data_IF_144940692093
#
_entry.id   IF_144940692093
#
_cell.length_a   1.000
_cell.length_b   1.000
_cell.length_c   1.000
_cell.angle_alpha   90.00
_cell.angle_beta   90.00
_cell.angle_gamma   90.00
#
_symmetry.space_group_name_H-M   'P 1'
#
loop_
_entity.id
_entity.type
_entity.pdbx_description
1 polymer ?
#
# COMPACT_ATOMS: atom_id res chain seq x y z
N UNK A 1 -4.09 -30.77 -30.04
CA UNK A 1 -2.98 -30.32 -29.19
C UNK A 1 -3.80 -29.57 -28.51
N UNK A 2 -4.59 -29.87 -27.03
CA UNK A 2 -4.57 -28.64 -26.30
C UNK A 2 -3.28 -27.44 -26.16
N UNK A 3 -3.21 -26.31 -26.51
CA UNK A 3 -2.58 -26.02 -26.14
C UNK A 3 -3.13 -25.30 -24.73
N UNK A 4 -1.82 -25.31 -23.99
CA UNK A 4 -1.95 -25.10 -22.32
C UNK A 4 -1.66 -23.93 -22.65
N UNK A 5 -3.00 -22.96 -22.48
CA UNK A 5 -3.60 -22.05 -21.73
C UNK A 5 -2.64 -21.52 -20.64
N UNK A 6 -2.02 -20.48 -20.67
CA UNK A 6 -1.40 -20.07 -19.17
C UNK A 6 -2.50 -19.99 -17.86
N UNK A 7 -1.69 -20.39 -16.88
CA UNK A 7 -2.79 -19.97 -15.63
C UNK A 7 -3.48 -18.56 -15.46
N UNK A 8 -3.88 -18.33 -15.15
CA UNK A 8 -4.77 -16.66 -15.16
C UNK A 8 -5.14 -16.11 -13.54
N UNK A 9 -4.92 -15.06 -13.72
CA UNK A 9 -4.86 -14.66 -11.88
C UNK A 9 -6.84 -13.60 -12.28
N UNK A 10 -7.24 -14.28 -10.53
CA UNK A 10 -8.74 -13.27 -10.70
C UNK A 10 -8.30 -12.61 -9.38
N UNK A 11 -7.93 -11.27 -9.27
CA UNK A 11 -7.55 -10.24 -7.76
C UNK A 11 -8.33 -9.97 -7.25
N UNK A 12 -9.40 -10.20 -6.15
CA UNK A 12 -10.34 -9.50 -5.83
C UNK A 12 -10.28 -8.60 -5.04
N UNK A 13 -10.95 -7.28 -4.52
CA UNK A 13 -10.68 -5.98 -3.90
C UNK A 13 -9.47 -5.06 -4.45
N UNK A 14 -9.24 -4.91 -4.99
CA UNK A 14 -7.88 -4.25 -6.28
C UNK A 14 -8.18 -3.12 -6.30
N UNK A 15 -9.17 -2.54 -4.99
CA UNK A 15 -9.21 -1.08 -4.42
C UNK A 15 -7.99 -0.20 -3.77
N UNK A 16 -6.87 -1.07 -3.26
CA UNK A 16 -5.91 -0.61 -2.43
C UNK A 16 -4.79 -0.59 -4.24
N UNK A 17 -4.27 0.58 -3.96
CA UNK A 17 -3.52 1.09 -4.58
C UNK A 17 -1.93 -0.18 -4.96
N UNK A 18 -1.29 -0.28 -3.75
CA UNK A 18 -0.40 -1.34 -3.50
C UNK A 18 -0.77 -2.47 -3.93
N UNK A 19 -2.34 -3.17 -3.82
CA UNK A 19 -2.69 -4.29 -4.79
C UNK A 19 -2.71 -4.07 -6.08
N UNK A 20 -3.58 -3.17 -6.38
CA UNK A 20 -3.42 -2.82 -8.06
C UNK A 20 -1.88 -2.54 -8.75
N UNK A 21 -0.84 -1.75 -7.95
CA UNK A 21 0.21 -1.95 -8.41
C UNK A 21 1.29 -3.18 -8.76
N UNK A 22 1.04 -4.30 -7.76
CA UNK A 22 1.56 -5.48 -7.49
C UNK A 22 0.85 -6.27 -8.92
N UNK A 23 -0.45 -6.39 -8.68
CA UNK A 23 -0.40 -7.23 -9.61
C UNK A 23 -0.66 -6.60 -11.08
N UNK A 24 -0.77 -5.61 -11.75
CA UNK A 24 -0.24 -4.68 -12.78
C UNK A 24 0.89 -4.92 -13.10
N UNK A 25 1.89 -4.94 -12.38
CA UNK A 25 3.63 -5.07 -12.53
C UNK A 25 3.83 -6.81 -13.13
N UNK A 26 3.15 -7.75 -12.74
CA UNK A 26 3.44 -9.02 -14.01
C UNK A 26 3.56 -9.07 -14.79
N UNK A 27 4.39 -9.90 -15.64
CA UNK A 27 4.28 -10.50 -17.01
C UNK A 27 3.16 -10.23 -17.47
N UNK A 28 3.08 -9.56 -18.95
CA UNK A 28 2.37 -9.83 -19.60
C UNK A 28 1.53 -10.93 -20.40
N UNK A 29 2.35 -12.33 -20.26
CA UNK A 29 2.29 -13.52 -19.98
C UNK A 29 1.61 -14.09 -19.23
N UNK A 30 0.75 -13.56 -18.41
CA UNK A 30 0.13 -14.22 -16.90
C UNK A 30 -1.53 -13.10 -17.03
N UNK A 31 -2.04 -13.78 -17.79
CA UNK A 31 -3.44 -12.93 -17.83
C UNK A 31 -4.32 -12.61 -16.90
N UNK A 32 -4.94 -11.86 -16.32
CA UNK A 32 -5.05 -10.98 -15.24
C UNK A 32 -6.40 -10.22 -15.00
N UNK A 33 -7.24 -10.32 -14.21
CA UNK A 33 -8.53 -9.86 -13.99
C UNK A 33 -8.62 -9.30 -12.64
N UNK A 34 -8.65 -7.81 -12.89
CA UNK A 34 -8.41 -7.21 -11.77
C UNK A 34 -9.89 -6.63 -11.24
N UNK A 35 -10.45 -6.87 -9.66
CA UNK A 35 -11.86 -6.67 -9.42
C UNK A 35 -11.40 -5.86 -8.56
N UNK A 36 -12.28 -4.65 -8.78
CA UNK A 36 -13.10 -3.51 -7.93
C UNK A 36 -14.06 -3.39 -7.59
N UNK A 37 -14.40 -3.59 -6.18
CA UNK A 37 -15.88 -3.34 -5.97
C UNK A 37 -16.45 -2.14 -4.80
N UNK A 38 -17.36 -1.81 -5.48
CA UNK A 38 -17.67 -0.27 -4.60
C UNK A 38 -19.28 -0.53 -3.95
N UNK A 39 -19.65 0.47 -2.82
CA UNK A 39 -20.84 0.89 -2.42
C UNK A 39 -21.62 2.05 -3.48
N UNK A 40 -23.08 1.65 -3.83
CA UNK A 40 -23.48 2.79 -5.06
C UNK A 40 -22.92 4.54 -4.35
N UNK A 41 -23.03 4.94 -2.87
CA UNK A 41 -22.88 5.71 -2.37
C UNK A 41 -21.32 6.49 -3.13
N UNK A 42 -20.78 5.52 -2.50
CA UNK A 42 -18.83 5.66 -3.18
C UNK A 42 -18.79 5.59 -4.64
N UNK A 43 -19.38 4.79 -5.32
CA UNK A 43 -19.28 4.33 -7.04
C UNK A 43 -19.79 5.49 -7.52
N UNK A 44 -21.00 6.25 -7.15
CA UNK A 44 -21.12 7.96 -7.43
C UNK A 44 -20.48 8.64 -6.94
N UNK A 45 -19.66 9.14 -5.96
CA UNK A 45 -18.60 10.02 -5.99
C UNK A 45 -17.41 9.89 -7.02
N UNK A 46 -17.02 8.00 -7.45
CA UNK A 46 -16.34 8.01 -8.06
C UNK A 46 -16.31 8.04 -9.52
N UNK A 47 -17.46 8.32 -9.82
CA UNK A 47 -17.60 8.34 -11.36
C UNK A 47 -17.93 7.08 -12.03
N UNK A 48 -18.16 6.14 -11.37
CA UNK A 48 -18.53 4.43 -11.79
C UNK A 48 -20.03 4.38 -12.47
N UNK A 49 -20.04 3.35 -13.09
CA UNK A 49 -21.56 3.11 -13.81
C UNK A 49 -22.35 2.53 -12.77
N UNK A 50 -23.92 2.66 -12.51
CA UNK A 50 -24.50 2.09 -11.38
C UNK A 50 -24.69 1.01 -10.93
N UNK A 51 -24.50 0.03 -11.96
CA UNK A 51 -24.29 -1.61 -11.47
C UNK A 51 -22.57 -1.96 -11.88
N UNK A 52 -22.04 -1.06 -11.93
CA UNK A 52 -20.05 -1.21 -12.40
C UNK A 52 -20.36 -1.59 -13.93
N UNK A 53 -18.79 -2.34 -14.46
CA UNK A 53 -18.97 -2.24 -15.74
C UNK A 53 -19.90 -3.32 -16.37
N UNK A 54 -20.26 -3.45 -17.48
CA UNK A 54 -21.23 -4.76 -18.10
C UNK A 54 -19.96 -5.52 -18.48
N UNK A 55 -18.95 -5.74 -18.92
CA UNK A 55 -17.77 -5.83 -18.99
C UNK A 55 -16.75 -5.58 -18.83
N UNK A 56 -15.19 -6.51 -18.55
CA UNK A 56 -14.45 -5.98 -18.37
C UNK A 56 -13.97 -5.20 -19.40
N UNK A 57 -12.68 -4.44 -18.85
CA UNK A 57 -12.00 -3.30 -19.85
C UNK A 57 -11.13 -3.38 -19.66
N UNK A 58 -10.23 -3.11 -21.42
CA UNK A 58 -8.68 -3.14 -21.13
C UNK A 58 -8.12 -2.65 -20.03
N UNK A 59 -6.99 -3.27 -19.33
CA UNK A 59 -6.07 -2.25 -18.31
C UNK A 59 -4.81 -2.73 -18.49
N UNK A 60 -4.23 -2.81 -20.14
CA UNK A 60 -3.24 -2.82 -20.30
C UNK A 60 -3.24 -4.29 -21.21
N UNK A 61 -2.20 -4.81 -22.25
CA UNK A 61 -1.58 -6.02 -22.74
C UNK A 61 -1.87 -7.02 -21.75
N UNK A 62 -2.91 -8.35 -22.15
CA UNK A 62 -3.21 -9.30 -20.94
C UNK A 62 -3.56 -9.33 -19.39
N UNK A 63 -4.13 -7.76 -19.45
CA UNK A 63 -4.83 -7.35 -17.98
C UNK A 63 -6.38 -6.51 -18.59
N UNK A 64 -7.03 -6.68 -17.44
CA UNK A 64 -8.45 -6.23 -17.43
C UNK A 64 -8.89 -6.11 -15.87
N UNK A 65 -9.79 -5.42 -15.76
CA UNK A 65 -10.17 -4.28 -14.73
C UNK A 65 -12.25 -4.38 -14.97
N UNK A 66 -12.70 -4.96 -13.89
CA UNK A 66 -13.77 -4.82 -13.81
C UNK A 66 -14.73 -4.11 -12.52
N UNK A 67 -15.19 -3.43 -12.90
CA UNK A 67 -15.82 -2.84 -11.70
C UNK A 67 -17.29 -3.18 -10.89
N UNK A 68 -17.49 -3.76 -9.44
CA UNK A 68 -18.43 -4.19 -9.49
C UNK A 68 -19.13 -2.99 -8.28
N UNK A 69 -20.64 -2.96 -8.37
CA UNK A 69 -20.88 -1.89 -7.46
C UNK A 69 -22.44 -2.73 -6.83
N UNK A 70 -22.25 -2.54 -5.45
CA UNK A 70 -23.20 -3.32 -4.24
C UNK A 70 -24.30 -2.13 -3.67
N UNK A 71 -25.16 -2.97 -2.79
CA UNK A 71 -26.16 -2.21 -2.29
C UNK A 71 -25.19 -1.62 -0.51
N UNK A 72 -25.38 -0.01 0.00
CA UNK A 72 -24.54 -0.15 1.26
C UNK A 72 -24.52 -1.39 2.10
N UNK A 73 -23.63 -1.87 2.70
CA UNK A 73 -23.98 -2.68 3.79
C UNK A 73 -23.69 -4.11 3.21
N UNK A 74 -23.37 -4.16 1.71
CA UNK A 74 -23.29 -5.96 0.97
C UNK A 74 -22.30 -6.85 1.60
N UNK A 75 -21.70 -6.90 2.36
CA UNK A 75 -20.84 -7.09 3.18
C UNK A 75 -21.71 -7.90 4.83
N UNK A 76 -22.64 -7.47 5.26
CA UNK A 76 -23.41 -7.89 5.95
C UNK A 76 -24.69 -9.06 5.75
N UNK A 77 -25.76 -8.71 6.28
CA UNK A 77 -26.92 -9.85 6.00
C UNK A 77 -26.93 -10.40 4.67
N UNK A 78 -27.32 -9.81 3.41
CA UNK A 78 -26.55 -10.16 2.09
C UNK A 78 -25.36 -11.09 1.59
N UNK A 79 -24.36 -10.62 2.37
CA UNK A 79 -23.16 -11.39 1.73
C UNK A 79 -23.24 -12.82 1.19
N UNK A 80 -23.64 -13.76 1.88
CA UNK A 80 -23.88 -14.90 0.94
C UNK A 80 -24.36 -14.69 -0.45
N UNK A 81 -25.67 -14.02 -0.66
CA UNK A 81 -26.47 -13.92 -1.64
C UNK A 81 -25.47 -13.52 -2.46
N UNK A 82 -25.12 -12.26 -2.24
CA UNK A 82 -24.57 -11.14 -3.31
C UNK A 82 -22.98 -11.68 -3.34
N UNK A 83 -22.49 -12.54 -2.46
CA UNK A 83 -21.03 -13.32 -3.03
C UNK A 83 -21.79 -14.84 -4.58
N UNK A 84 -22.61 -14.75 -4.26
CA UNK A 84 -23.25 -15.84 -5.31
C UNK A 84 -23.13 -14.86 -6.61
N UNK A 85 -24.24 -13.71 -6.67
CA UNK A 85 -24.06 -13.08 -7.98
C UNK A 85 -22.90 -12.56 -8.07
N UNK A 86 -21.77 -12.26 -7.40
CA UNK A 86 -19.98 -11.89 -7.71
C UNK A 86 -19.54 -13.37 -8.71
N UNK A 87 -19.56 -14.58 -7.65
CA UNK A 87 -19.23 -15.66 -8.50
C UNK A 87 -19.91 -15.89 -10.00
N UNK A 88 -21.09 -15.56 -10.00
CA UNK A 88 -21.33 -15.82 -11.49
C UNK A 88 -21.18 -14.60 -11.90
N UNK A 89 -20.62 -13.36 -11.63
CA UNK A 89 -20.09 -12.15 -12.35
C UNK A 89 -18.82 -12.25 -12.64
N UNK A 90 -17.93 -12.84 -11.74
CA UNK A 90 -16.17 -13.30 -11.56
C UNK A 90 -16.04 -14.31 -12.66
N UNK A 91 -17.12 -15.59 -12.64
CA UNK A 91 -16.77 -16.52 -13.94
C UNK A 91 -16.93 -16.22 -15.27
N UNK A 92 -18.35 -15.09 -15.92
CA UNK A 92 -18.94 -14.64 -16.76
C UNK A 92 -17.52 -14.01 -17.11
N UNK A 93 -16.98 -12.60 -16.63
CA UNK A 93 -15.85 -11.86 -16.64
C UNK A 93 -14.88 -12.62 -16.98
N UNK A 94 -14.34 -13.68 -16.47
CA UNK A 94 -13.17 -14.89 -16.48
C UNK A 94 -13.42 -15.20 -17.97
N UNK A 95 -14.92 -15.89 -18.46
CA UNK A 95 -14.80 -16.27 -19.77
C UNK A 95 -14.68 -15.20 -20.64
N UNK A 96 -15.27 -14.23 -20.53
CA UNK A 96 -14.83 -13.05 -21.68
C UNK A 96 -13.51 -12.32 -22.16
N UNK A 97 -12.44 -12.81 -21.08
CA UNK A 97 -11.44 -12.42 -20.68
C UNK A 97 -10.25 -13.76 -20.92
N UNK A 98 -11.04 -15.17 -21.57
CA UNK A 98 -10.56 -16.12 -21.89
C UNK A 98 -9.17 -16.85 -20.58
N UNK A 99 -9.73 -16.58 -19.12
CA UNK A 99 -8.94 -16.95 -18.27
C UNK A 99 -10.35 -18.27 -17.90
N UNK A 100 -9.31 -19.42 -17.19
CA UNK A 100 -10.15 -20.52 -17.58
C UNK A 100 -10.44 -20.62 -16.00
N UNK A 101 -11.57 -21.21 -14.95
CA UNK A 101 -12.02 -21.74 -13.49
C UNK A 101 -10.65 -22.86 -13.39
N UNK A 102 -10.52 -23.97 -14.04
CA UNK A 102 -9.64 -24.94 -13.85
C UNK A 102 -7.93 -24.61 -13.45
N UNK A 103 -7.65 -23.56 -14.24
CA UNK A 103 -6.43 -22.96 -14.12
C UNK A 103 -6.03 -21.86 -13.54
N UNK A 104 -7.18 -21.62 -12.59
CA UNK A 104 -6.88 -19.82 -12.06
C UNK A 104 -6.69 -19.74 -11.00
N UNK A 105 -5.78 -18.91 -10.34
CA UNK A 105 -5.43 -18.51 -9.40
C UNK A 105 -6.05 -17.23 -8.62
N UNK A 106 -7.28 -17.78 -7.75
CA UNK A 106 -7.62 -16.66 -6.94
C UNK A 106 -7.03 -16.08 -5.87
N UNK A 107 -6.50 -14.59 -6.27
CA UNK A 107 -5.76 -13.88 -4.83
C UNK A 107 -6.97 -13.00 -4.51
N UNK A 108 -6.83 -13.23 -3.25
CA UNK A 108 -8.05 -12.06 -2.11
C UNK A 108 -7.03 -11.64 -0.93
N UNK A 109 -7.39 -10.33 -1.25
CA UNK A 109 -6.01 -9.36 -0.44
C UNK A 109 -7.28 -9.32 1.07
N UNK A 110 -8.16 -9.58 1.18
CA UNK A 110 -8.95 -9.52 2.62
C UNK A 110 -9.44 -10.97 2.90
N UNK A 111 -9.91 -11.05 4.51
CA UNK A 111 -10.64 -12.05 4.43
C UNK A 111 -11.86 -12.66 4.57
N UNK A 112 -12.91 -11.77 4.25
CA UNK A 112 -13.93 -11.38 4.22
C UNK A 112 -14.72 -12.20 2.78
N UNK A 113 -13.69 -12.82 1.83
CA UNK A 113 -14.78 -13.13 0.44
C UNK A 113 -14.52 -14.72 0.58
N UNK A 114 -15.22 -15.50 1.76
CA UNK A 114 -15.09 -17.10 1.72
C UNK A 114 -16.50 -17.60 0.94
N UNK A 115 -17.57 -16.94 0.18
CA UNK A 115 -18.19 -17.54 -0.66
C UNK A 115 -17.90 -17.38 -1.73
N UNK A 116 -17.32 -16.74 -2.23
CA UNK A 116 -16.47 -16.93 -3.35
C UNK A 116 -15.24 -17.92 -3.52
N UNK A 117 -14.22 -17.56 -2.64
CA UNK A 117 -13.38 -18.61 -2.27
C UNK A 117 -13.86 -20.18 -2.37
N UNK A 118 -15.15 -20.11 -2.32
CA UNK A 118 -15.38 -21.88 -1.61
C UNK A 118 -16.31 -21.57 -3.20
N UNK A 119 -17.00 -21.14 -4.08
CA UNK A 119 -17.89 -21.60 -4.94
C UNK A 119 -17.21 -21.23 -6.13
N UNK A 120 -15.63 -19.90 -6.29
CA UNK A 120 -15.21 -20.04 -7.95
C UNK A 120 -15.21 -21.21 -8.41
N UNK A 121 -14.49 -22.15 -7.45
CA UNK A 121 -13.73 -23.15 -8.13
C UNK A 121 -12.58 -22.82 -8.89
N UNK A 122 -11.57 -21.86 -8.38
CA UNK A 122 -10.38 -21.96 -8.19
C UNK A 122 -9.08 -22.79 -7.68
N UNK A 123 -8.14 -23.35 -9.19
CA UNK A 123 -7.34 -24.00 -8.58
C UNK A 123 -6.29 -23.91 -7.61
N UNK A 124 -5.54 -22.54 -7.52
CA UNK A 124 -4.92 -22.22 -6.57
C UNK A 124 -5.33 -20.59 -5.49
N UNK A 125 -5.08 -20.70 -4.42
CA UNK A 125 -5.64 -19.71 -3.44
C UNK A 125 -4.01 -18.77 -3.39
N UNK A 126 -3.83 -17.82 -3.43
CA UNK A 126 -3.27 -16.66 -3.02
C UNK A 126 -3.71 -15.73 -2.13
N UNK A 127 -3.40 -16.01 -0.82
CA UNK A 127 -4.15 -14.69 0.26
C UNK A 127 -2.43 -13.56 0.28
N UNK A 128 -3.29 -12.34 0.19
CA UNK A 128 -2.28 -11.01 0.18
C UNK A 128 -2.83 -10.39 1.22
N UNK A 129 -2.17 -10.96 2.41
CA UNK A 129 -2.48 -9.59 3.64
C UNK A 129 -1.57 -8.37 3.71
N UNK A 130 -2.58 -7.47 3.44
CA UNK A 130 -1.99 -6.31 3.04
C UNK A 130 -2.27 -4.80 4.22
N UNK A 131 -3.06 -5.37 5.28
CA UNK A 131 -2.95 -4.64 6.99
C UNK A 131 -3.89 -5.90 7.76
N UNK A 132 -3.54 -5.30 9.02
CA UNK A 132 -4.03 -6.02 9.95
C UNK A 132 -5.70 -5.46 10.11
N UNK A 133 -6.31 -6.08 9.17
CA UNK A 133 -8.33 -6.02 9.53
C UNK A 133 -8.56 -5.51 10.57
N UNK A 134 -8.12 -6.47 11.68
CA UNK A 134 -8.18 -6.42 13.13
C UNK A 134 -8.83 -5.26 13.73
N UNK A 135 -7.40 -4.34 13.39
CA UNK A 135 -7.14 -3.32 13.73
C UNK A 135 -7.79 -1.84 13.24
N UNK A 136 -8.28 -2.31 11.79
CA UNK A 136 -9.37 -1.65 10.68
C UNK A 136 -10.98 -1.64 11.54
N UNK A 137 -10.52 -2.69 11.89
CA UNK A 137 -12.58 -3.24 12.92
C UNK A 137 -12.49 -3.99 13.95
N UNK A 138 -11.94 -3.20 14.93
CA UNK A 138 -12.08 -3.74 16.23
C UNK A 138 -13.48 -4.01 16.98
N UNK A 139 -14.49 -3.71 16.74
CA UNK A 139 -15.65 -4.18 16.68
C UNK A 139 -15.60 -5.43 15.82
N UNK A 140 -15.15 -6.10 15.28
CA UNK A 140 -15.15 -7.50 14.44
C UNK A 140 -14.08 -8.31 15.04
N UNK A 141 -12.95 -7.76 15.14
CA UNK A 141 -12.06 -8.43 15.50
C UNK A 141 -11.65 -10.06 15.67
N UNK A 142 -12.41 -10.69 16.40
CA UNK A 142 -12.50 -11.86 16.33
C UNK A 142 -13.06 -12.70 15.15
N UNK A 143 -13.81 -11.96 14.68
CA UNK A 143 -14.28 -12.94 13.60
C UNK A 143 -13.33 -12.76 12.29
N UNK A 144 -13.08 -11.32 12.30
CA UNK A 144 -11.76 -11.67 11.11
C UNK A 144 -10.77 -12.05 11.27
N UNK A 145 -9.90 -12.41 12.83
CA UNK A 145 -8.86 -13.53 13.08
C UNK A 145 -9.36 -14.63 12.42
N UNK A 146 -10.60 -15.36 12.91
CA UNK A 146 -10.96 -16.22 12.54
C UNK A 146 -10.96 -16.97 11.12
N UNK A 147 -11.66 -15.47 10.30
CA UNK A 147 -11.94 -15.78 8.79
C UNK A 147 -10.23 -15.45 7.71
N UNK A 148 -9.13 -15.14 8.97
CA UNK A 148 -8.07 -14.77 8.27
C UNK A 148 -7.05 -15.96 8.42
N UNK A 149 -7.18 -16.81 9.81
CA UNK A 149 -6.80 -18.32 10.24
C UNK A 149 -7.18 -19.56 8.97
N UNK A 150 -8.69 -19.34 9.01
CA UNK A 150 -8.98 -20.12 7.84
C UNK A 150 -8.23 -19.74 6.37
N UNK A 151 -8.75 -18.25 5.94
CA UNK A 151 -7.83 -18.32 5.03
C UNK A 151 -5.97 -19.02 4.59
N UNK A 152 -5.41 -18.30 5.76
CA UNK A 152 -3.87 -18.92 5.99
C UNK A 152 -3.80 -20.56 6.05
N UNK A 153 -4.78 -21.31 6.77
CA UNK A 153 -4.83 -22.40 6.66
C UNK A 153 -5.26 -23.45 4.85
N UNK A 154 -5.86 -22.42 4.21
CA UNK A 154 -5.88 -22.71 2.98
C UNK A 154 -5.90 -22.36 1.51
N UNK A 155 -4.80 -21.33 2.45
CA UNK A 155 -4.16 -20.67 0.84
C UNK A 155 -2.78 -21.39 0.43
N UNK A 156 -2.13 -21.66 -1.05
CA UNK A 156 -1.67 -22.33 -1.30
C UNK A 156 -0.38 -20.99 -0.73
N UNK A 157 -0.30 -19.51 -0.97
CA UNK A 157 0.42 -19.25 -0.49
C UNK A 157 -0.19 -17.58 0.02
N UNK A 158 0.83 -17.33 1.08
CA UNK A 158 0.46 -16.51 1.38
C UNK A 158 1.51 -15.01 1.94
N UNK A 159 1.02 -14.10 0.98
CA UNK A 159 2.41 -12.87 1.12
C UNK A 159 1.51 -11.64 1.78
N UNK A 160 2.65 -11.14 2.64
CA UNK A 160 2.48 -10.21 4.27
C UNK A 160 2.93 -9.03 3.42
N UNK A 161 2.48 -8.01 3.31
CA UNK A 161 2.86 -6.65 2.74
C UNK A 161 3.55 -5.89 3.91
N UNK A 162 3.21 -6.29 5.24
CA UNK A 162 4.69 -6.38 6.16
C UNK A 162 4.91 -7.24 7.19
N UNK A 163 6.73 -6.95 7.52
CA UNK A 163 6.96 -8.36 8.52
C UNK A 163 6.15 -8.07 9.65
N UNK A 164 5.89 -7.44 10.30
CA UNK A 164 4.87 -7.39 11.37
C UNK A 164 3.77 -8.46 10.73
N UNK A 165 3.17 -8.27 10.21
CA UNK A 165 2.24 -9.37 9.73
C UNK A 165 2.63 -10.80 9.59
N UNK A 166 3.40 -10.90 8.54
CA UNK A 166 4.65 -12.05 8.36
C UNK A 166 4.41 -12.73 9.90
N UNK A 167 5.09 -12.04 10.89
CA UNK A 167 5.14 -12.40 11.77
C UNK A 167 4.04 -13.34 13.09
N UNK A 168 3.30 -12.13 12.84
CA UNK A 168 1.99 -12.34 13.46
C UNK A 168 0.99 -13.89 12.99
N UNK A 169 1.17 -14.16 11.39
CA UNK A 169 0.69 -15.34 10.91
C UNK A 169 1.14 -16.25 10.98
N UNK A 170 2.46 -16.64 11.54
CA UNK A 170 3.25 -17.35 11.18
C UNK A 170 2.81 -17.83 12.88
N UNK A 171 2.70 -17.20 13.67
CA UNK A 171 2.78 -17.14 14.99
C UNK A 171 1.22 -18.21 15.51
N UNK A 172 -0.04 -17.45 14.99
CA UNK A 172 -0.99 -18.07 14.48
C UNK A 172 -1.13 -19.24 14.13
N UNK A 173 -0.43 -19.94 12.93
CA UNK A 173 -0.81 -20.81 12.26
C UNK A 173 0.97 -21.36 11.70
N UNK A 174 1.32 -21.76 12.70
CA UNK A 174 2.67 -22.33 12.81
C UNK A 174 3.18 -23.39 11.45
N UNK A 175 1.78 -24.35 11.22
CA UNK A 175 1.45 -25.59 10.51
C UNK A 175 1.49 -24.65 9.04
N UNK A 176 1.50 -23.37 8.77
CA UNK A 176 1.67 -22.76 7.65
C UNK A 176 3.25 -21.83 7.37
N UNK A 177 3.81 -22.04 8.19
CA UNK A 177 5.03 -20.97 8.28
C UNK A 177 5.50 -21.10 6.82
N UNK A 178 5.99 -22.59 6.08
CA UNK A 178 6.82 -22.06 5.12
C UNK A 178 6.02 -21.48 3.21
N UNK A 179 4.99 -21.24 4.29
CA UNK A 179 3.90 -20.45 2.77
C UNK A 179 3.77 -19.36 2.94
N UNK A 180 4.14 -18.48 4.25
CA UNK A 180 4.35 -17.13 4.92
C UNK A 180 5.24 -16.71 3.92
N UNK A 181 5.31 -15.67 3.05
CA UNK A 181 6.28 -14.75 2.98
C UNK A 181 5.82 -13.60 3.04
N UNK A 182 6.92 -12.89 3.05
CA UNK A 182 6.71 -10.84 3.05
C UNK A 182 7.46 -10.54 1.58
N UNK A 183 6.46 -9.80 1.12
CA UNK A 183 6.99 -8.58 0.19
C UNK A 183 5.98 -7.95 0.45
N UNK A 184 6.88 -6.43 0.55
CA UNK A 184 6.78 -5.23 1.10
C UNK A 184 5.80 -4.36 0.20
N UNK A 185 5.17 -3.77 0.68
CA UNK A 185 4.86 -2.30 -0.99
C UNK A 185 6.23 -1.89 -1.23
N UNK A 186 5.82 -0.89 -3.09
CA UNK A 186 6.87 -0.36 -3.35
C UNK A 186 6.85 1.02 -3.85
N UNK A 187 7.51 1.28 -4.96
CA UNK A 187 7.54 2.56 -5.74
C UNK A 187 7.06 1.78 -7.19
N UNK A 188 6.31 3.44 -7.71
CA UNK A 188 6.70 3.09 -9.26
C UNK A 188 7.52 3.62 -9.89
N UNK A 189 7.62 3.18 -10.68
CA UNK A 189 9.26 3.46 -11.40
C UNK A 189 9.75 4.69 -11.87
N UNK A 190 7.67 5.33 -12.48
CA UNK A 190 8.59 7.12 -13.18
C UNK A 190 9.44 8.05 -11.60
N UNK A 191 8.76 7.38 -10.35
CA UNK A 191 9.28 8.44 -9.21
C UNK A 191 10.80 7.92 -8.80
N UNK A 192 11.69 7.54 -9.31
CA UNK A 192 12.89 7.48 -8.97
C UNK A 192 13.91 8.14 -10.10
N UNK A 193 14.23 9.34 -8.84
CA UNK A 193 15.21 10.46 -9.60
C UNK A 193 16.61 9.03 -10.68
N UNK A 194 16.55 10.02 -11.72
CA UNK A 194 17.79 9.81 -12.59
C UNK A 194 19.10 9.64 -11.84
N UNK A 195 19.38 10.70 -11.23
CA UNK A 195 20.86 10.56 -10.15
C UNK A 195 20.71 10.98 -8.67
N UNK A 196 20.96 10.42 -7.74
CA UNK A 196 20.69 10.75 -6.19
C UNK A 196 20.87 12.48 -6.03
N UNK A 197 20.11 13.12 -5.17
CA UNK A 197 19.82 14.22 -5.00
C UNK A 197 20.94 14.78 -4.07
N UNK A 198 22.04 15.55 -4.01
CA UNK A 198 22.78 16.00 -2.90
C UNK A 198 21.74 17.09 -1.86
N UNK A 199 21.28 17.98 -2.77
CA UNK A 199 20.41 19.17 -2.40
C UNK A 199 18.83 19.03 -2.63
N UNK A 200 17.92 19.02 -1.94
CA UNK A 200 16.65 19.89 -2.00
C UNK A 200 16.11 20.08 -3.71
N UNK A 201 15.54 19.82 -4.05
CA UNK A 201 15.12 20.50 -5.16
C UNK A 201 14.82 22.02 -4.71
N UNK A 202 14.52 23.09 -5.89
CA UNK A 202 13.53 24.27 -5.50
C UNK A 202 12.08 23.69 -5.12
N UNK A 203 11.53 24.61 -4.27
CA UNK A 203 10.19 24.48 -3.33
C UNK A 203 9.09 25.00 -4.72
N UNK A 204 7.99 24.16 -4.64
CA UNK A 204 7.14 24.19 -5.73
C UNK A 204 6.63 25.97 -5.94
N UNK A 205 6.06 26.67 -6.56
CA UNK A 205 5.41 28.15 -6.74
C UNK A 205 3.95 28.47 -5.35
N UNK A 206 3.72 27.79 -5.28
CA UNK A 206 2.52 27.34 -4.37
C UNK A 206 2.65 27.20 -2.68
N UNK A 207 3.97 26.80 -2.58
CA UNK A 207 4.92 26.64 -1.29
C UNK A 207 6.25 27.39 -1.16
N UNK A 208 6.58 28.34 -2.47
CA UNK A 208 7.36 28.75 -2.60
C UNK A 208 7.95 30.05 -1.06
N UNK A 209 7.20 30.37 -0.71
CA UNK A 209 7.19 30.91 0.84
C UNK A 209 7.70 30.48 1.59
N UNK A 210 8.07 29.12 1.62
CA UNK A 210 8.68 29.00 3.01
C UNK A 210 9.64 28.66 3.54
N UNK A 211 10.14 28.98 4.22
CA UNK A 211 11.99 28.82 4.45
C UNK A 211 12.42 27.50 4.95
N UNK A 212 13.66 27.78 4.23
CA UNK A 212 14.17 26.10 4.83
C UNK A 212 14.78 26.43 6.23
N UNK A 213 15.61 24.60 6.81
CA UNK A 213 15.09 23.59 6.01
C UNK A 213 13.00 23.08 6.31
N UNK A 214 12.98 22.16 5.09
CA UNK A 214 11.29 21.98 4.82
C UNK A 214 11.28 20.52 5.67
N UNK A 215 10.74 20.57 6.36
CA UNK A 215 10.49 19.05 7.23
C UNK A 215 9.35 18.18 6.28
N UNK A 216 9.08 17.54 5.62
CA UNK A 216 7.85 17.01 4.03
C UNK A 216 6.87 15.86 4.80
N UNK A 217 6.06 15.87 4.92
CA UNK A 217 4.83 14.74 4.99
C UNK A 217 4.05 14.86 4.21
N UNK A 218 3.57 13.35 3.11
CA UNK A 218 3.14 13.16 2.27
C UNK A 218 2.00 12.51 2.75
N UNK A 219 1.01 12.12 2.74
CA UNK A 219 0.03 11.59 2.93
C UNK A 219 -1.54 11.78 3.70
N UNK A 220 -2.34 10.98 4.02
CA UNK A 220 -3.56 11.25 4.46
C UNK A 220 -3.10 11.65 6.02
N UNK A 221 -3.99 12.63 6.32
CA UNK A 221 -3.67 12.94 7.66
C UNK A 221 -4.52 12.54 8.48
N UNK A 222 -5.31 11.37 8.43
CA UNK A 222 -6.38 10.93 9.54
C UNK A 222 -5.97 9.93 9.62
N UNK A 223 -5.97 9.35 11.45
CA UNK A 223 -5.93 8.49 11.43
C UNK A 223 -4.32 7.40 11.81
N UNK A 224 -3.16 8.09 11.17
CA UNK A 224 -1.70 7.49 11.46
C UNK A 224 -0.96 8.43 11.74
N UNK A 225 -1.16 10.21 12.02
CA UNK A 225 -0.42 10.56 12.45
C UNK A 225 -0.05 10.47 13.94
N UNK A 226 1.22 10.92 14.16
CA UNK A 226 1.53 11.54 16.20
C UNK A 226 1.39 12.81 16.00
N UNK A 227 0.32 13.48 16.03
CA UNK A 227 0.45 14.73 16.00
C UNK A 227 1.10 15.43 17.63
N UNK A 228 0.86 14.90 18.44
CA UNK A 228 1.79 15.68 19.22
C UNK A 228 3.24 15.35 19.01
N UNK A 229 3.61 14.49 18.33
CA UNK A 229 5.20 14.40 17.86
C UNK A 229 5.62 15.70 16.77
N UNK A 230 4.41 15.87 15.96
CA UNK A 230 4.75 16.84 14.81
C UNK A 230 4.52 18.13 16.01
N UNK A 231 4.19 18.16 16.92
CA UNK A 231 4.00 19.56 17.88
C UNK A 231 5.54 20.21 18.29
N UNK A 232 5.79 18.98 18.84
CA UNK A 232 7.15 18.36 19.71
C UNK A 232 8.23 19.18 18.64
N UNK A 233 8.59 18.58 17.28
CA UNK A 233 9.17 19.01 15.91
C UNK A 233 9.15 20.57 15.75
N UNK A 234 8.04 21.08 15.43
CA UNK A 234 7.73 22.69 15.33
C UNK A 234 8.35 23.42 16.47
N UNK A 235 8.28 22.68 17.60
CA UNK A 235 8.90 23.66 19.28
C UNK A 235 10.09 23.68 19.11
N UNK A 236 10.88 22.07 18.67
CA UNK A 236 12.30 22.18 19.40
C UNK A 236 13.33 22.76 17.52
N UNK A 237 12.75 22.89 16.72
CA UNK A 237 13.25 22.86 15.38
C UNK A 237 12.67 24.16 15.06
N UNK A 238 12.89 25.88 15.46
CA UNK A 238 11.31 26.79 15.73
C UNK A 238 12.38 27.40 13.88
N UNK A 239 13.71 27.22 13.32
CA UNK A 239 13.75 27.68 11.89
C UNK A 239 13.39 26.69 11.07
N UNK A 240 12.82 25.69 10.79
CA UNK A 240 12.13 24.74 9.90
C UNK A 240 10.88 25.55 9.38
N UNK A 241 10.41 24.91 8.33
CA UNK A 241 9.27 24.57 7.32
C UNK A 241 8.67 23.24 7.87
N UNK A 242 7.41 23.44 8.51
CA UNK A 242 6.97 21.69 8.31
C UNK A 242 5.58 21.86 7.02
N UNK A 243 5.67 21.20 6.30
CA UNK A 243 5.17 21.10 4.78
C UNK A 243 4.54 19.74 4.92
N UNK A 244 3.05 19.60 4.90
CA UNK A 244 2.29 18.33 5.30
C UNK A 244 0.98 18.48 3.53
N UNK A 245 1.31 17.30 3.02
CA UNK A 245 0.76 17.05 1.28
C UNK A 245 0.07 15.78 1.42
N UNK A 246 -1.13 16.09 1.63
CA UNK A 246 -2.38 15.02 1.39
C UNK A 246 -4.15 15.18 1.58
N UNK A 247 -4.54 13.97 1.85
CA UNK A 247 -5.91 15.05 1.97
C UNK A 247 -6.11 14.95 3.50
N UNK A 248 -6.70 16.09 4.20
CA UNK A 248 -7.13 16.78 5.32
C UNK A 248 -8.08 15.65 6.20
N UNK A 249 -8.18 16.07 7.29
CA UNK A 249 -8.54 14.88 8.36
C UNK A 249 -10.04 15.05 8.36
N UNK A 250 -11.38 14.33 8.06
CA UNK A 250 -12.90 15.32 8.27
C UNK A 250 -13.27 15.71 9.46
N UNK A 251 -13.81 16.90 9.28
CA UNK A 251 -14.39 17.61 10.54
C UNK A 251 -15.09 17.28 11.30
N UNK A 252 -14.72 17.26 12.53
CA UNK A 252 -15.03 16.96 14.20
C UNK A 252 -14.52 15.60 14.92
N UNK A 253 -13.58 15.53 13.96
CA UNK A 253 -12.61 14.14 14.37
C UNK A 253 -11.79 14.94 15.04
N UNK A 254 -10.83 13.86 15.69
CA UNK A 254 -9.49 14.60 16.54
C UNK A 254 -8.30 14.62 16.10
N UNK A 255 -7.99 13.87 14.39
CA UNK A 255 -6.99 14.89 13.95
C UNK A 255 -7.26 15.96 13.77
N UNK A 256 -8.94 16.51 13.17
CA UNK A 256 -8.90 17.74 12.88
C UNK A 256 -8.88 19.00 13.97
N UNK A 257 -8.67 18.80 15.03
CA UNK A 257 -8.76 19.43 16.17
C UNK A 257 -6.97 18.97 16.14
N UNK A 258 -6.10 18.40 16.24
CA UNK A 258 -4.99 18.44 16.31
C UNK A 258 -4.29 19.45 15.17
N UNK A 259 -4.89 18.85 13.96
CA UNK A 259 -4.37 19.80 12.59
C UNK A 259 -4.49 21.30 13.29
N UNK A 260 -6.06 21.86 13.69
CA UNK A 260 -5.83 23.11 13.78
C UNK A 260 -5.03 23.74 15.12
N UNK A 261 -4.31 22.67 15.92
CA UNK A 261 -3.66 23.47 16.94
C UNK A 261 -2.06 23.64 16.20
N UNK A 262 -1.87 22.59 15.50
CA UNK A 262 -0.57 22.71 14.85
C UNK A 262 -0.40 24.07 13.56
N UNK A 263 -1.46 24.03 13.28
CA UNK A 263 -1.91 25.24 11.97
C UNK A 263 -2.01 26.56 12.42
N UNK A 264 -1.85 26.61 13.63
CA UNK A 264 -1.81 28.61 14.04
C UNK A 264 -0.25 28.36 14.39
N UNK A 265 0.55 27.32 14.11
CA UNK A 265 1.99 28.02 13.82
C UNK A 265 2.57 28.39 12.75
N UNK A 266 3.09 29.86 12.61
CA UNK A 266 3.83 30.31 11.13
C UNK A 266 4.65 29.58 10.24
N UNK A 267 5.53 28.28 10.82
CA UNK A 267 5.91 27.40 9.74
C UNK A 267 5.59 26.55 10.04
N UNK A 268 4.27 26.18 10.06
CA UNK A 268 3.16 24.86 9.19
C UNK A 268 2.89 25.08 8.23
N UNK A 269 2.57 24.80 7.30
CA UNK A 269 2.00 24.64 5.73
C UNK A 269 1.21 23.35 5.51
N UNK A 270 -0.13 23.24 5.42
CA UNK A 270 -1.04 22.36 5.28
C UNK A 270 -1.35 22.61 3.73
N UNK A 271 -1.06 22.26 2.70
CA UNK A 271 -1.10 22.20 1.35
C UNK A 271 -1.97 21.60 0.60
N UNK A 272 -3.08 20.61 1.47
CA UNK A 272 -4.15 19.53 0.90
C UNK A 272 -3.28 19.07 -0.09
N UNK A 273 -4.26 17.92 -0.91
CA UNK A 273 -3.74 16.87 -1.81
C UNK A 273 -3.52 17.62 -3.07
N UNK A 274 -2.40 16.65 -3.93
CA UNK A 274 -1.83 17.04 -4.95
C UNK A 274 -1.79 16.39 -5.79
N UNK A 275 -2.13 16.53 -7.20
CA UNK A 275 -2.21 15.48 -8.41
C UNK A 275 -1.26 14.27 -8.33
N UNK A 276 -0.93 12.72 -8.09
CA UNK A 276 -0.47 11.91 -8.54
C UNK A 276 1.15 12.54 -9.21
N UNK A 277 0.73 12.62 -10.36
CA UNK A 277 1.86 13.12 -11.17
C UNK A 277 2.72 14.89 -10.76
N UNK A 278 2.51 15.36 -9.64
CA UNK A 278 3.36 16.89 -8.88
C UNK A 278 3.67 15.96 -7.52
N UNK A 279 3.41 14.54 -7.36
CA UNK A 279 3.96 14.62 -6.19
C UNK A 279 5.26 14.44 -5.71
N UNK A 280 6.19 13.89 -6.70
CA UNK A 280 7.74 14.02 -6.71
C UNK A 280 8.26 15.26 -6.64
N UNK A 281 7.76 16.76 -7.21
CA UNK A 281 8.21 18.11 -7.09
C UNK A 281 8.25 18.16 -5.73
N UNK A 282 7.36 17.77 -4.94
CA UNK A 282 7.48 18.44 -3.81
C UNK A 282 8.32 17.39 -2.94
N UNK A 283 8.18 16.12 -2.92
CA UNK A 283 8.57 14.77 -1.97
C UNK A 283 10.56 15.65 -2.57
N UNK A 284 11.07 15.72 -3.60
CA UNK A 284 12.56 16.67 -4.06
C UNK A 284 12.94 17.82 -3.55
N UNK A 285 12.06 18.20 -2.91
CA UNK A 285 11.88 19.51 -2.37
C UNK A 285 12.26 19.72 -0.69
N UNK A 286 11.89 18.54 0.07
CA UNK A 286 11.75 18.17 1.11
C UNK A 286 13.61 18.24 1.62
N UNK A 287 13.53 19.17 2.88
CA UNK A 287 15.20 18.99 3.04
C UNK A 287 14.93 17.55 3.78
N UNK A 288 13.64 16.93 4.76
CA UNK A 288 13.62 15.81 5.22
C UNK A 288 12.78 15.32 5.03
N UNK A 289 12.32 13.89 5.19
CA UNK A 289 10.82 13.34 4.81
C UNK A 289 10.48 12.43 5.83
N UNK A 290 9.60 13.37 7.18
CA UNK A 290 9.20 12.14 7.93
C UNK A 290 8.14 11.58 7.82
N UNK A 291 8.27 10.21 8.55
CA UNK A 291 6.95 9.09 8.58
C UNK A 291 7.05 9.34 10.21
N UNK A 292 5.93 10.30 10.66
CA UNK A 292 5.57 10.12 12.23
C UNK A 292 4.51 9.53 12.75
N UNK A 293 4.36 8.24 12.36
CA UNK A 293 3.55 7.19 12.63
C UNK A 293 3.40 6.93 14.41
N UNK A 294 2.49 7.10 15.25
CA UNK A 294 2.11 6.65 16.54
C UNK A 294 2.73 4.85 16.28
N UNK A 295 3.00 4.12 17.43
CA UNK A 295 3.34 2.62 17.79
C UNK A 295 1.62 2.02 17.97
N UNK A 296 0.45 2.20 17.33
CA UNK A 296 -0.52 1.89 17.40
C UNK A 296 -1.01 0.32 16.69
N UNK A 297 -1.85 -1.08 16.96
CA UNK A 297 -1.91 -1.71 16.20
C UNK A 297 -2.16 -1.91 14.60
N UNK A 298 -2.70 -0.16 14.41
CA UNK A 298 -3.17 -0.44 12.44
C UNK A 298 -1.52 0.16 12.66
N UNK A 299 -0.90 0.97 12.47
CA UNK A 299 0.49 1.41 12.06
C UNK A 299 1.54 0.15 12.08
N UNK A 300 1.79 -0.37 13.54
CA UNK A 300 3.05 -1.51 13.33
C UNK A 300 2.67 -2.28 12.43
N UNK A 301 1.10 -2.56 12.23
CA UNK A 301 0.89 -3.69 11.01
C UNK A 301 1.14 -3.27 9.59
N UNK A 302 1.46 -1.83 9.41
CA UNK A 302 1.30 -1.04 7.88
C UNK A 302 2.85 -1.40 7.52
N UNK A 303 3.09 -1.10 6.32
CA UNK A 303 3.95 -1.36 5.32
C UNK A 303 3.84 0.45 4.55
N UNK A 304 3.96 1.50 4.93
CA UNK A 304 3.68 2.66 3.97
C UNK A 304 4.52 2.63 2.83
N UNK A 305 3.33 3.18 1.80
CA UNK A 305 4.32 3.32 0.52
C UNK A 305 4.91 4.67 0.31
N UNK A 306 4.50 5.61 1.10
CA UNK A 306 5.10 7.09 1.53
C UNK A 306 7.01 6.87 1.46
N UNK A 307 7.49 5.61 2.35
CA UNK A 307 8.63 5.11 2.62
C UNK A 307 9.60 5.38 1.35
N UNK A 308 9.04 4.27 0.61
CA UNK A 308 9.60 4.04 -0.73
C UNK A 308 9.64 5.12 -1.70
N UNK A 309 8.33 5.72 -2.11
CA UNK A 309 8.62 7.05 -2.24
C UNK A 309 9.74 8.01 -2.48
N UNK A 310 9.99 8.39 -1.09
CA UNK A 310 11.10 9.05 -0.01
C UNK A 310 12.29 8.54 -0.57
N UNK A 311 12.53 6.67 -0.30
CA UNK A 311 13.66 6.37 -0.77
C UNK A 311 13.85 6.59 -2.42
N UNK A 312 13.04 6.53 -3.11
CA UNK A 312 13.13 6.99 -4.76
C UNK A 312 13.35 8.23 -4.82
N UNK A 313 13.52 9.23 -4.09
CA UNK A 313 13.55 10.56 -4.50
C UNK A 313 15.06 11.12 -3.58
N UNK A 314 15.83 9.90 -2.77
CA UNK A 314 17.42 9.82 -2.42
C UNK A 314 16.98 10.76 -1.38
N UNK A 315 16.01 11.57 -0.43
CA UNK A 315 16.07 12.41 0.01
C UNK A 315 16.00 11.45 1.72
N UNK A 316 16.80 12.43 2.58
CA UNK A 316 16.82 11.51 3.73
C UNK A 316 15.53 11.32 4.43
N UNK A 317 15.68 10.24 5.23
CA UNK A 317 14.10 10.11 5.91
C UNK A 317 14.06 9.69 7.23
N UNK A 318 13.20 10.04 8.15
CA UNK A 318 13.22 9.85 9.61
C UNK A 318 11.80 9.28 9.80
N UNK A 319 11.78 8.29 10.56
CA UNK A 319 10.31 7.52 11.05
C UNK A 319 10.69 7.47 12.37
N UNK A 320 9.18 6.95 13.00
CA UNK A 320 9.36 6.31 14.12
C UNK A 320 9.10 4.92 14.41
N UNK A 321 9.68 4.15 15.03
CA UNK A 321 9.88 2.86 15.15
C UNK A 321 8.87 1.79 14.68
N UNK A 322 8.26 2.20 13.51
CA UNK A 322 7.42 1.10 12.99
C UNK A 322 8.27 -0.07 12.65
N UNK A 323 8.22 -1.45 12.84
CA UNK A 323 8.54 -2.41 12.57
C UNK A 323 9.22 -2.62 11.25
N UNK A 324 8.14 -2.06 10.01
CA UNK A 324 8.54 -2.16 8.63
C UNK A 324 9.74 -1.16 8.67
N UNK A 325 9.61 0.09 8.91
CA UNK A 325 10.49 0.80 8.78
C UNK A 325 12.01 0.96 9.21
N UNK A 326 12.02 -0.10 10.63
CA UNK A 326 12.93 -0.48 10.90
C UNK A 326 13.78 -1.35 10.37
N UNK A 327 13.25 -2.36 9.26
CA UNK A 327 14.66 -3.05 8.58
C UNK A 327 15.01 -2.63 7.53
N UNK A 328 14.87 -1.36 7.55
CA UNK A 328 16.10 -0.23 6.75
C UNK A 328 16.76 1.00 7.46
N UNK A 329 16.88 0.78 8.53
CA UNK A 329 18.27 1.21 9.08
C UNK A 329 19.95 0.70 8.52
N UNK A 330 20.54 1.81 8.50
CA UNK A 330 20.64 3.11 8.60
C UNK A 330 20.17 4.19 7.79
N UNK A 331 19.21 3.53 6.44
CA UNK A 331 19.22 3.95 5.21
C UNK A 331 17.79 5.20 5.98
N UNK A 332 17.27 4.35 6.83
CA UNK A 332 16.36 5.33 7.56
C UNK A 332 16.58 5.39 8.85
N UNK A 333 16.40 6.69 9.10
CA UNK A 333 16.74 7.15 10.60
C UNK A 333 15.49 7.23 11.78
N UNK A 334 15.60 5.74 12.23
CA UNK A 334 14.54 5.88 13.55
C UNK A 334 14.53 6.26 14.89
N UNK A 335 13.77 7.29 15.08
CA UNK A 335 13.14 7.51 16.45
C UNK A 335 12.71 6.77 17.11
N UNK A 336 12.90 6.22 18.30
CA UNK A 336 12.30 5.30 19.29
C UNK A 336 11.36 6.19 20.37
N UNK A 337 11.85 7.46 20.32
CA UNK A 337 11.10 8.27 21.41
C UNK A 337 10.50 9.95 20.34
N UNK A 338 10.06 10.41 20.91
CA UNK A 338 10.03 11.77 20.45
C UNK A 338 11.43 12.62 20.35
N UNK A 339 12.00 12.44 21.53
CA UNK A 339 13.45 13.20 21.65
C UNK A 339 14.45 12.87 20.70
N UNK A 340 14.35 11.56 20.40
CA UNK A 340 15.34 10.64 19.82
C UNK A 340 14.88 10.55 18.12
N UNK A 341 13.19 10.95 17.86
CA UNK A 341 12.66 11.75 15.99
C UNK A 341 13.51 12.94 15.97
N UNK A 342 12.94 13.67 16.90
CA UNK A 342 13.93 15.49 17.01
C UNK A 342 15.07 15.35 16.28
N UNK A 343 15.90 14.46 17.44
CA UNK A 343 17.73 14.15 17.34
C UNK A 343 17.88 13.57 15.82
N UNK A 344 16.96 12.50 15.23
CA UNK A 344 17.49 12.19 14.24
C UNK A 344 16.55 12.93 13.29
N UNK A 345 15.88 14.06 12.87
CA UNK A 345 15.70 15.41 12.30
C UNK A 345 17.07 16.48 12.05
N UNK A 346 17.71 16.41 13.21
CA UNK A 346 18.86 17.17 12.77
C UNK A 346 20.21 16.22 12.27
N UNK A 347 19.95 15.09 12.68
CA UNK A 347 21.40 14.10 12.39
C UNK A 347 21.11 14.09 10.33
N UNK A 348 19.63 14.25 10.41
CA UNK A 348 19.12 13.55 8.60
C UNK A 348 19.97 15.34 8.18
N UNK A 349 19.17 16.52 8.70
CA UNK A 349 19.63 17.69 8.22
C UNK A 349 21.39 17.77 7.90
N UNK A 350 22.55 17.35 9.02
CA UNK A 350 23.72 17.46 8.98
C UNK A 350 24.04 16.40 7.75
N UNK A 351 23.66 15.43 7.49
CA UNK A 351 23.62 14.70 6.59
C UNK A 351 23.36 14.11 5.22
N UNK A 352 22.43 15.60 5.12
CA UNK A 352 21.52 15.97 3.81
C UNK A 352 22.38 15.63 2.54
N UNK A 353 23.78 16.43 2.69
CA UNK A 353 24.41 16.32 1.47
C UNK A 353 25.36 15.20 1.13
N UNK A 354 25.03 14.14 2.00
CA UNK A 354 25.90 12.52 1.84
C UNK A 354 25.66 12.05 0.38
N UNK A 355 26.30 11.86 -0.63
CA UNK A 355 26.12 11.78 -2.09
C UNK A 355 26.11 9.73 -1.30
N UNK A 356 26.87 9.55 -0.90
CA UNK A 356 26.61 7.98 -0.67
C UNK A 356 25.50 6.99 -0.02
N UNK A 357 24.83 8.16 0.82
CA UNK A 357 23.57 7.91 1.43
C UNK A 357 22.13 7.93 0.49
N UNK A 358 22.34 9.13 -0.01
CA UNK A 358 21.42 9.29 -1.40
C UNK A 358 21.49 8.61 -2.50
N UNK A 359 22.60 7.84 -2.56
CA UNK A 359 23.11 6.86 -3.44
C UNK A 359 22.22 5.63 -3.41
N UNK A 360 22.33 5.07 -1.81
CA UNK A 360 22.48 3.95 -1.06
C UNK A 360 21.00 3.62 -0.92
N UNK A 361 19.73 5.25 -0.77
CA UNK A 361 18.41 5.00 -0.80
C UNK A 361 17.70 4.76 -1.87
N UNK A 362 18.40 5.62 -2.74
CA UNK A 362 17.86 4.84 -4.43
C UNK A 362 18.08 4.02 -5.07
N UNK A 363 19.17 3.23 -4.42
CA UNK A 363 18.72 2.07 -5.05
C UNK A 363 18.56 1.09 -4.21
N UNK A 364 18.23 0.92 -2.80
CA UNK A 364 17.13 0.37 -2.12
C UNK A 364 15.48 0.77 -3.00
N UNK A 365 15.41 1.69 -3.58
CA UNK A 365 14.21 1.72 -4.06
C UNK A 365 13.90 1.26 -5.30
N UNK A 366 15.41 1.15 -5.94
CA UNK A 366 15.02 0.05 -7.50
C UNK A 366 14.90 -0.84 -7.33
N UNK A 367 15.11 -1.41 -6.43
CA UNK A 367 14.98 -2.86 -6.40
C UNK A 367 13.94 -3.41 -5.65
N UNK A 368 13.25 -2.18 -5.26
CA UNK A 368 11.48 -2.26 -4.34
C UNK A 368 10.51 -1.24 -5.62
N UNK A 369 10.65 -1.29 -6.93
CA UNK A 369 9.86 -1.05 -7.62
C UNK A 369 8.87 -2.17 -8.15
N UNK A 370 7.53 -1.56 -7.71
CA UNK A 370 6.49 -2.85 -8.32
C UNK A 370 6.50 -3.47 -9.33
N UNK A 371 7.42 -3.08 -10.14
CA UNK A 371 7.76 -4.42 -11.28
C UNK A 371 8.79 -5.15 -10.69
N UNK A 372 10.15 -4.79 -10.04
CA UNK A 372 10.78 -5.96 -9.18
C UNK A 372 10.04 -6.42 -8.34
N UNK A 373 9.34 -6.22 -7.25
CA UNK A 373 8.54 -7.05 -6.22
C UNK A 373 7.29 -7.32 -7.03
N UNK A 374 6.43 -7.54 -8.25
CA UNK A 374 5.73 -8.30 -9.45
C UNK A 374 6.67 -9.61 -9.57
N UNK A 375 7.91 -9.05 -10.11
CA UNK A 375 8.75 -10.22 -10.57
C UNK A 375 9.53 -11.48 -9.94
N UNK A 376 9.46 -10.97 -8.18
CA UNK A 376 9.54 -11.79 -7.64
C UNK A 376 8.73 -12.54 -6.70
N UNK A 377 7.24 -11.93 -6.78
CA UNK A 377 6.42 -12.48 -6.95
C UNK A 377 5.81 -13.55 -7.81
N UNK A 378 6.26 -13.37 -9.53
CA UNK A 378 5.96 -14.61 -10.02
C UNK A 378 7.22 -15.44 -9.72
N UNK A 379 8.42 -15.56 -9.35
CA UNK A 379 9.12 -16.13 -9.82
C UNK A 379 9.12 -17.44 -7.81
N UNK A 380 8.80 -16.73 -7.68
CA UNK A 380 8.00 -17.29 -5.82
C UNK A 380 6.72 -17.93 -6.31
N UNK A 381 5.53 -18.35 -7.34
CA UNK A 381 4.49 -18.63 -7.37
C UNK A 381 5.16 -19.76 -8.42
N UNK A 382 5.94 -19.48 -9.52
CA UNK A 382 6.65 -20.35 -10.13
C UNK A 382 7.02 -21.57 -9.84
N UNK A 383 7.60 -21.24 -8.45
CA UNK A 383 8.86 -22.37 -7.60
C UNK A 383 7.86 -23.70 -6.95
N UNK A 384 6.81 -22.48 -6.34
CA UNK A 384 5.44 -23.66 -5.82
C UNK A 384 4.22 -24.16 -7.20
N UNK A 385 4.94 -24.09 -8.37
CA UNK A 385 3.96 -24.63 -9.24
C UNK A 385 2.31 -24.16 -9.33
N UNK A 386 2.25 -22.89 -8.81
CA UNK A 386 1.03 -22.26 -8.51
C UNK A 386 1.15 -21.19 -10.37
N UNK A 387 1.98 -20.79 -10.94
CA UNK A 387 2.02 -20.14 -12.32
C UNK A 387 2.89 -21.46 -13.11
N UNK A 388 3.05 -21.67 -13.97
CA UNK A 388 3.91 -22.47 -15.24
C UNK A 388 5.01 -21.70 -14.90
N UNK A 389 6.62 -23.01 -14.99
CA UNK A 389 7.66 -22.33 -15.05
C UNK A 389 8.36 -21.83 -16.40
N UNK A 390 9.27 -20.78 -16.29
CA UNK A 390 9.43 -20.04 -18.23
C UNK A 390 9.95 -21.09 -19.10
N UNK A 391 10.17 -22.27 -19.32
CA UNK A 391 9.92 -23.34 -19.56
C UNK A 391 9.85 -24.67 -19.56
N UNK A 392 8.79 -25.53 -19.95
CA UNK A 392 8.82 -27.02 -20.01
C UNK A 392 8.38 -27.60 -21.52
#
# INVERSE_FOLDING_TARGET
MRVDKPAGLVVLWANWDSVLHLFRGLPVSIPRLMVRVSNVSLARNLGWPWLGDPSPLPDGEGQWLSRYVFPPGWHSILGPILGRLMVIRVKRDCSRVNIRPDTLCLVQPMPGWETVRQRLGAKHLLYYCVDDYRAMRPERSSRIEALEDAIVRQADRVVCASRFMQQELIRRNPAATARIVHVSNGVDASFLVPSPLKMPDPLPVDVSHLRRPVLGYLGGMEGRIDWPLLIRVVQSIPDCSLLMIGPLPRLGTEDAVWMERLKSNQTVCFAGPRPQSRIMEYIRAFDVCLIPEPLRPLNIAGCPQKLWNYLASSRPVVSTAVPEQMLHEPLVLVGRSHAEFVERISGALHSAGDEALARQRLELARVHTWKSLSGRLVDHLKTFGILPSDKG
#
